data_IF_541543790268
#
_entry.id   IF_541543790268
#
_cell.length_a   1.000
_cell.length_b   1.000
_cell.length_c   1.000
_cell.angle_alpha   90.00
_cell.angle_beta   90.00
_cell.angle_gamma   90.00
#
_symmetry.space_group_name_H-M   'P 1'
#
loop_
_entity.id
_entity.type
_entity.pdbx_description
1 polymer ?
#
# COMPACT_ATOMS: atom_id res chain seq x y z
N UNK A 1 31.90 3.96 -20.86
CA UNK A 1 31.74 2.91 -19.20
C UNK A 1 30.04 4.01 -18.54
N UNK A 2 29.39 3.04 -19.34
CA UNK A 2 27.91 3.29 -18.53
C UNK A 2 28.34 3.52 -17.06
N UNK A 3 27.84 4.35 -16.17
CA UNK A 3 27.69 4.50 -15.04
C UNK A 3 25.99 3.77 -14.41
N UNK A 4 27.40 2.29 -13.92
CA UNK A 4 25.72 1.65 -13.34
C UNK A 4 24.89 2.36 -12.34
N UNK A 5 23.76 2.51 -12.24
CA UNK A 5 22.71 3.10 -11.39
C UNK A 5 22.84 2.30 -10.10
N UNK A 6 23.03 3.39 -9.20
CA UNK A 6 23.06 2.60 -7.81
C UNK A 6 21.68 2.70 -7.01
N UNK A 7 21.25 1.41 -6.05
CA UNK A 7 20.47 1.49 -5.64
C UNK A 7 19.19 2.45 -4.60
N UNK A 8 20.05 3.47 -4.81
CA UNK A 8 19.79 5.09 -4.14
C UNK A 8 19.10 5.60 -5.15
N UNK A 9 19.99 6.12 -6.43
CA UNK A 9 19.08 5.98 -7.95
C UNK A 9 18.30 5.85 -8.66
N UNK A 10 18.24 4.28 -8.78
CA UNK A 10 16.51 3.59 -8.79
C UNK A 10 15.56 4.30 -7.95
N UNK A 11 15.89 4.26 -7.07
CA UNK A 11 14.92 4.34 -5.89
C UNK A 11 14.21 5.74 -5.93
N UNK A 12 15.56 6.67 -6.24
CA UNK A 12 15.21 8.01 -6.55
C UNK A 12 14.26 8.30 -7.79
N UNK A 13 14.53 7.85 -8.66
CA UNK A 13 14.49 7.70 -10.52
C UNK A 13 12.38 7.33 -9.84
N UNK A 14 12.39 5.89 -9.93
CA UNK A 14 11.05 5.33 -9.31
C UNK A 14 9.84 6.19 -8.59
N UNK A 15 10.60 6.92 -7.25
CA UNK A 15 9.49 8.01 -6.99
C UNK A 15 9.48 9.06 -7.60
N UNK A 16 10.27 9.70 -8.21
CA UNK A 16 9.96 11.14 -8.68
C UNK A 16 9.21 10.63 -9.76
N UNK A 17 8.77 9.39 -10.67
CA UNK A 17 8.12 9.32 -11.78
C UNK A 17 6.91 9.16 -11.08
N UNK A 18 6.65 8.17 -10.26
CA UNK A 18 5.17 8.21 -9.57
C UNK A 18 4.83 9.00 -9.27
N UNK A 19 5.88 10.41 -8.46
CA UNK A 19 5.27 11.81 -8.17
C UNK A 19 4.58 12.82 -9.44
N UNK A 20 5.62 12.77 -10.24
CA UNK A 20 5.10 13.19 -11.49
C UNK A 20 4.30 12.98 -12.46
N UNK A 21 3.95 12.08 -12.41
CA UNK A 21 2.65 10.92 -13.13
C UNK A 21 1.21 11.20 -12.11
N UNK A 22 1.68 11.43 -10.57
CA UNK A 22 0.93 11.59 -9.82
C UNK A 22 -0.12 13.19 -9.90
N UNK A 23 0.86 13.90 -10.05
CA UNK A 23 0.88 15.16 -10.22
C UNK A 23 0.06 16.09 -11.79
N UNK A 24 -0.12 15.21 -12.54
CA UNK A 24 -0.36 15.14 -14.00
C UNK A 24 -1.72 14.76 -13.59
N UNK A 25 -2.17 13.62 -12.85
CA UNK A 25 -3.56 13.11 -12.82
C UNK A 25 -4.60 14.39 -12.17
N UNK A 26 -3.96 14.88 -11.47
CA UNK A 26 -4.42 15.77 -10.53
C UNK A 26 -5.84 14.98 -9.24
N UNK A 27 -6.48 15.47 -8.83
CA UNK A 27 -7.52 14.95 -7.88
C UNK A 27 -6.91 15.12 -6.58
N UNK A 28 -6.80 14.68 -5.50
CA UNK A 28 -7.05 14.60 -3.95
C UNK A 28 -5.64 13.91 -4.04
N UNK A 29 -4.20 15.19 -3.18
CA UNK A 29 -2.76 14.72 -3.30
C UNK A 29 -2.56 13.37 -2.12
N UNK A 30 -1.59 12.98 -2.75
CA UNK A 30 -1.17 11.82 -1.83
C UNK A 30 -2.33 10.54 -2.61
N UNK A 31 -3.17 10.75 -3.04
CA UNK A 31 -3.87 9.07 -4.06
C UNK A 31 -2.53 8.56 -4.75
N UNK A 32 -2.96 7.39 -4.26
CA UNK A 32 -1.97 6.75 -5.28
C UNK A 32 -2.26 6.47 -6.60
N UNK A 33 -1.18 6.25 -7.55
CA UNK A 33 -1.31 5.86 -9.08
C UNK A 33 -1.70 4.74 -9.10
N UNK A 34 -2.85 4.35 -10.26
CA UNK A 34 -2.73 3.17 -10.47
C UNK A 34 -2.31 2.68 -11.89
N UNK A 35 -2.53 1.60 -12.43
CA UNK A 35 -1.83 1.39 -13.73
C UNK A 35 -3.52 0.99 -14.74
N UNK A 36 -4.58 1.40 -14.06
CA UNK A 36 -5.88 1.67 -14.48
C UNK A 36 -6.34 3.15 -15.53
N UNK A 37 -5.31 3.87 -14.86
CA UNK A 37 -5.38 5.44 -14.80
C UNK A 37 -4.69 6.09 -15.57
N UNK A 38 -3.16 5.36 -15.87
CA UNK A 38 -2.28 5.66 -16.66
C UNK A 38 -1.84 4.76 -18.15
N UNK A 39 -1.29 5.75 -18.94
CA UNK A 39 -0.73 4.95 -20.50
C UNK A 39 -0.45 3.47 -20.15
N UNK A 40 -0.67 2.32 -20.79
CA UNK A 40 -0.12 0.99 -20.69
C UNK A 40 1.83 1.46 -20.84
N UNK A 41 2.63 2.07 -21.58
CA UNK A 41 3.42 2.08 -21.44
C UNK A 41 4.29 2.76 -20.29
N UNK A 42 3.77 3.69 -19.95
CA UNK A 42 4.22 4.21 -17.97
C UNK A 42 3.81 2.84 -17.34
N UNK A 43 3.18 2.14 -17.41
CA UNK A 43 3.03 1.23 -16.31
C UNK A 43 3.86 -0.09 -16.36
N UNK A 44 4.19 -0.53 -17.77
CA UNK A 44 5.38 -0.82 -17.87
C UNK A 44 6.49 -0.66 -17.56
N UNK A 45 6.81 0.78 -18.07
CA UNK A 45 7.77 1.53 -17.43
C UNK A 45 8.51 1.54 -15.91
N UNK A 46 7.43 1.50 -14.99
CA UNK A 46 7.07 1.25 -13.51
C UNK A 46 7.65 -0.06 -13.14
N UNK A 47 7.28 -1.00 -13.86
CA UNK A 47 7.47 -2.13 -13.44
C UNK A 47 8.51 -2.68 -13.86
N UNK A 48 9.17 -2.31 -14.90
CA UNK A 48 10.71 -2.24 -15.48
C UNK A 48 11.54 -2.03 -14.47
N UNK A 49 11.46 -0.45 -13.42
CA UNK A 49 12.07 0.11 -12.23
C UNK A 49 12.33 -0.79 -11.71
N UNK A 50 10.68 -1.39 -11.05
CA UNK A 50 10.49 -2.08 -10.05
C UNK A 50 11.77 -3.33 -10.09
N UNK A 51 11.37 -3.98 -10.97
CA UNK A 51 12.18 -5.13 -11.26
C UNK A 51 13.36 -4.79 -11.00
N UNK A 52 14.05 -3.89 -11.76
CA UNK A 52 15.64 -3.40 -11.50
C UNK A 52 16.00 -3.16 -10.09
N UNK A 53 14.73 -2.51 -9.41
CA UNK A 53 14.72 -2.26 -7.67
C UNK A 53 14.83 -3.89 -7.01
N UNK A 54 14.17 -4.61 -7.23
CA UNK A 54 13.96 -6.20 -6.54
C UNK A 54 15.14 -6.63 -6.74
N UNK A 55 15.91 -6.37 -7.78
CA UNK A 55 17.24 -7.12 -8.08
C UNK A 55 18.20 -6.60 -7.09
N UNK A 56 17.87 -5.28 -6.68
CA UNK A 56 18.90 -5.29 -5.66
C UNK A 56 18.50 -4.87 -4.37
N UNK A 57 17.39 -5.55 -4.10
CA UNK A 57 17.07 -5.02 -2.63
C UNK A 57 18.57 -5.45 -1.90
N UNK A 58 18.45 -4.75 -0.79
CA UNK A 58 19.58 -4.29 0.18
C UNK A 58 19.70 -5.79 1.43
N UNK A 59 18.10 -6.42 1.47
CA UNK A 59 17.60 -7.21 3.01
C UNK A 59 17.53 -8.44 2.24
N UNK A 60 18.36 -9.32 1.76
CA UNK A 60 17.85 -10.78 1.88
C UNK A 60 17.45 -11.30 2.79
N UNK A 61 16.02 -12.38 2.54
CA UNK A 61 15.38 -12.59 3.56
C UNK A 61 14.98 -11.64 4.89
N UNK A 62 14.19 -10.75 4.66
CA UNK A 62 14.00 -9.36 5.29
C UNK A 62 13.06 -9.66 6.33
N UNK A 63 12.50 -10.85 6.38
CA UNK A 63 11.83 -11.63 7.80
C UNK A 63 12.50 -12.29 8.48
N UNK A 64 13.28 -12.38 8.17
CA UNK A 64 14.58 -13.25 9.09
C UNK A 64 15.56 -12.77 9.22
N UNK A 65 16.30 -11.75 8.86
CA UNK A 65 17.42 -10.90 9.40
C UNK A 65 16.54 -9.49 9.66
N UNK A 66 15.96 -8.56 9.24
CA UNK A 66 15.82 -7.27 9.58
C UNK A 66 14.53 -7.04 9.33
N UNK A 67 13.29 -8.18 10.15
CA UNK A 67 12.30 -8.09 10.46
C UNK A 67 11.32 -6.05 10.32
N UNK A 68 11.76 -5.94 11.79
CA UNK A 68 11.35 -4.37 12.49
C UNK A 68 11.84 -3.67 10.95
N UNK A 69 12.70 -3.87 10.20
CA UNK A 69 12.11 -2.67 9.24
C UNK A 69 10.68 -2.40 8.31
N UNK A 70 10.49 -4.00 8.52
CA UNK A 70 8.57 -3.59 8.64
C UNK A 70 7.51 -2.87 9.30
N UNK A 71 8.23 -2.61 10.52
CA UNK A 71 7.22 -2.50 11.33
C UNK A 71 6.82 -0.72 10.98
N UNK A 72 6.05 -0.30 11.11
CA UNK A 72 5.07 0.93 11.34
C UNK A 72 4.50 1.46 9.72
N UNK A 73 4.00 2.67 9.58
CA UNK A 73 3.14 3.09 8.54
C UNK A 73 4.05 3.15 7.17
N UNK A 74 3.28 2.73 6.34
CA UNK A 74 3.73 2.94 4.53
C UNK A 74 2.57 3.84 3.75
N UNK A 75 3.13 4.20 3.68
CA UNK A 75 2.08 5.51 2.18
C UNK A 75 1.76 4.58 1.13
N UNK A 76 1.01 4.16 0.27
CA UNK A 76 1.21 3.78 -1.07
C UNK A 76 1.09 4.95 -2.02
N UNK A 77 2.17 4.40 -2.87
CA UNK A 77 2.80 5.44 -4.04
C UNK A 77 2.21 4.99 -5.41
N UNK A 78 2.16 3.78 -5.36
CA UNK A 78 1.60 3.42 -6.89
C UNK A 78 1.35 1.63 -6.59
N UNK A 79 -0.09 1.34 -7.59
CA UNK A 79 -0.52 -0.02 -6.82
C UNK A 79 -1.39 -0.26 -8.42
N UNK A 80 -1.36 -2.08 -8.76
CA UNK A 80 -1.70 -2.82 -9.79
C UNK A 80 -2.87 -3.92 -8.78
N UNK A 81 -2.83 -3.67 -7.94
CA UNK A 81 -3.69 -4.17 -7.06
C UNK A 81 -5.16 -4.11 -7.25
N UNK A 82 -6.32 -5.14 -7.21
CA UNK A 82 -7.75 -4.69 -7.99
C UNK A 82 -8.81 -4.16 -6.91
N UNK A 83 -8.41 -4.27 -5.73
CA UNK A 83 -9.10 -3.65 -4.12
C UNK A 83 -8.18 -2.28 -4.17
N UNK A 84 -7.45 -1.64 -5.08
CA UNK A 84 -6.85 -0.21 -5.32
C UNK A 84 -7.40 0.70 -6.16
N UNK A 85 -7.50 -0.49 -7.31
CA UNK A 85 -7.87 0.29 -8.29
C UNK A 85 -9.71 0.68 -8.47
N UNK A 86 -10.28 -0.15 -7.43
CA UNK A 86 -11.57 -0.03 -7.35
C UNK A 86 -11.94 1.17 -6.59
N UNK A 87 -10.62 1.34 -6.04
CA UNK A 87 -10.75 3.18 -5.14
C UNK A 87 -10.99 4.44 -6.22
N UNK A 88 -10.37 3.87 -6.99
CA UNK A 88 -10.44 4.79 -8.45
C UNK A 88 -12.55 5.22 -8.74
N UNK A 89 -13.14 4.67 -8.15
CA UNK A 89 -14.21 4.74 -9.07
C UNK A 89 -15.63 4.73 -7.17
N UNK A 90 -15.45 5.60 -6.24
CA UNK A 90 -16.24 5.45 -4.94
C UNK A 90 -17.84 6.54 -5.78
N UNK A 91 -18.37 5.71 -4.49
CA UNK A 91 -20.22 6.24 -4.78
C UNK A 91 -20.14 7.57 -4.77
N UNK A 92 -21.23 8.90 -4.68
CA UNK A 92 -21.43 9.75 -3.98
C UNK A 92 -20.14 10.74 -4.43
N UNK A 93 -19.50 10.68 -5.53
CA UNK A 93 -18.53 11.73 -6.47
C UNK A 93 -17.10 11.66 -5.38
N UNK A 94 -17.30 10.49 -4.13
CA UNK A 94 -16.13 10.46 -3.34
C UNK A 94 -14.76 10.13 -4.12
N UNK A 95 -13.71 10.62 -3.34
CA UNK A 95 -12.23 10.55 -4.07
C UNK A 95 -11.81 10.19 -3.25
N UNK A 96 -10.41 9.18 -3.20
CA UNK A 96 -9.71 8.35 -2.25
C UNK A 96 -8.39 9.70 -2.45
N UNK A 97 -7.76 9.52 -0.86
CA UNK A 97 -6.44 10.19 -0.93
C UNK A 97 -5.90 9.28 -0.73
N UNK A 98 -4.86 9.78 0.44
CA UNK A 98 -3.74 8.77 0.77
C UNK A 98 -4.23 7.57 1.52
N UNK A 99 -3.70 6.26 1.09
CA UNK A 99 -3.62 5.37 1.31
C UNK A 99 -2.88 5.10 2.32
N UNK A 100 -2.56 4.49 3.68
CA UNK A 100 -1.51 3.79 4.14
C UNK A 100 -2.37 2.48 4.43
N UNK A 101 -0.89 1.62 4.87
CA UNK A 101 -0.58 0.21 5.51
C UNK A 101 0.36 0.45 6.80
N UNK A 102 -0.20 -0.16 7.98
CA UNK A 102 0.47 0.08 8.98
C UNK A 102 0.27 -1.43 8.96
N UNK A 103 1.81 -1.53 9.66
CA UNK A 103 2.35 -2.77 10.11
C UNK A 103 3.08 -3.01 11.16
N UNK A 104 2.59 -3.51 12.44
CA UNK A 104 2.77 -4.19 13.48
C UNK A 104 3.97 -5.81 13.51
N UNK A 105 4.77 -5.62 13.82
CA UNK A 105 5.20 -7.00 13.62
C UNK A 105 5.05 -7.82 15.08
N UNK A 106 5.41 -6.89 15.95
CA UNK A 106 5.62 -7.41 17.46
C UNK A 106 4.05 -8.56 17.96
N UNK A 107 2.71 -7.55 17.70
CA UNK A 107 1.32 -7.80 17.84
C UNK A 107 1.27 -8.81 16.36
N UNK A 108 1.71 -8.86 15.73
CA UNK A 108 1.74 -9.68 14.17
C UNK A 108 0.15 -9.01 13.44
N UNK A 109 0.02 -7.65 13.72
CA UNK A 109 -1.39 -6.87 12.73
C UNK A 109 -0.65 -6.01 11.83
N UNK A 110 -1.83 -6.03 10.81
CA UNK A 110 -1.92 -5.26 9.17
C UNK A 110 -3.01 -4.78 9.36
N UNK A 111 -2.77 -3.71 8.66
CA UNK A 111 -4.03 -2.55 8.70
C UNK A 111 -3.85 -2.12 7.58
N UNK A 112 -4.99 -1.93 5.89
CA UNK A 112 -5.08 -0.75 5.37
C UNK A 112 -5.72 0.71 6.17
N UNK A 113 -5.59 1.56 5.22
CA UNK A 113 -6.33 2.60 5.99
C UNK A 113 -6.46 3.85 4.71
N UNK A 114 -7.65 3.89 3.52
CA UNK A 114 -7.47 5.18 2.44
C UNK A 114 -8.49 6.01 3.15
N UNK A 115 -7.94 7.39 3.24
CA UNK A 115 -8.77 8.08 3.44
C UNK A 115 -9.58 8.88 2.29
N UNK A 116 -10.70 9.01 2.56
CA UNK A 116 -12.12 9.69 1.62
C UNK A 116 -12.33 11.01 1.52
N UNK A 117 -12.80 11.72 0.97
CA UNK A 117 -13.07 13.35 0.77
C UNK A 117 -14.41 13.43 -0.35
N UNK A 118 -15.00 13.94 -0.24
CA UNK A 118 -15.57 14.69 -1.69
C UNK A 118 -15.04 16.36 -2.03
N UNK A 119 -14.88 16.25 -3.20
CA UNK A 119 -13.76 17.52 -4.30
C UNK A 119 -14.26 18.62 -3.46
N UNK A 120 -15.79 18.91 -3.13
CA UNK A 120 -15.99 19.96 -2.28
C UNK A 120 -15.94 20.59 -1.19
N UNK A 121 -15.40 19.93 -0.58
CA UNK A 121 -14.91 19.74 0.83
C UNK A 121 -16.35 19.24 1.99
N UNK A 122 -17.19 18.97 1.20
CA UNK A 122 -18.91 18.57 1.92
C UNK A 122 -18.86 17.08 2.98
N UNK A 123 -18.15 15.95 2.43
CA UNK A 123 -17.82 15.76 3.30
C UNK A 123 -16.45 14.62 3.18
N UNK A 124 -15.93 14.12 4.56
CA UNK A 124 -14.63 13.62 4.00
C UNK A 124 -14.61 12.09 5.64
N UNK A 125 -13.95 11.19 5.58
CA UNK A 125 -14.06 10.02 6.10
C UNK A 125 -12.69 9.72 5.99
N UNK A 126 -12.97 7.76 6.62
CA UNK A 126 -11.93 6.97 6.19
C UNK A 126 -12.38 5.41 5.81
N UNK A 127 -11.65 4.45 5.08
CA UNK A 127 -12.01 3.22 5.05
C UNK A 127 -11.12 2.74 5.78
N UNK A 128 -11.02 1.90 6.63
CA UNK A 128 -10.03 1.10 7.21
C UNK A 128 -10.24 -0.38 7.72
N UNK A 129 -9.66 -1.15 6.90
CA UNK A 129 -9.33 -2.70 7.13
C UNK A 129 -8.37 -3.28 8.27
N UNK A 130 -8.37 -3.81 9.25
CA UNK A 130 -7.38 -4.66 9.92
C UNK A 130 -7.20 -6.23 9.23
N UNK A 131 -6.36 -6.82 9.79
CA UNK A 131 -6.14 -8.17 9.52
C UNK A 131 -5.05 -8.30 10.58
N UNK A 132 -5.00 -9.79 11.11
CA UNK A 132 -3.73 -10.34 10.89
C UNK A 132 -2.70 -10.77 10.30
N UNK A 133 -1.41 -11.07 10.30
CA UNK A 133 -0.46 -11.90 9.75
C UNK A 133 0.20 -12.88 10.22
N UNK A 134 0.80 -13.82 9.27
CA UNK A 134 1.54 -14.94 9.89
C UNK A 134 2.99 -14.94 8.70
N UNK A 135 3.83 -15.31 9.48
CA UNK A 135 5.60 -15.19 8.41
C UNK A 135 5.63 -16.48 7.77
N UNK A 136 5.12 -16.63 6.41
CA UNK A 136 5.64 -17.74 5.99
C UNK A 136 6.93 -18.27 6.04
N UNK A 137 7.16 -19.70 6.48
CA UNK A 137 8.22 -19.87 6.69
C UNK A 137 8.88 -21.35 5.80
N UNK A 138 9.71 -21.33 5.02
CA UNK A 138 10.35 -22.50 4.38
C UNK A 138 10.30 -23.36 4.82
N UNK A 139 10.90 -24.84 4.12
CA UNK A 139 11.06 -26.35 4.81
C UNK A 139 11.88 -26.62 5.91
N UNK A 140 13.15 -25.36 6.07
CA UNK A 140 13.96 -25.21 7.69
C UNK A 140 13.34 -24.79 8.19
N UNK A 141 12.01 -24.60 8.35
CA UNK A 141 11.78 -23.01 9.24
C UNK A 141 11.71 -22.03 9.34
N UNK A 142 12.30 -21.52 8.34
CA UNK A 142 13.02 -20.22 8.71
C UNK A 142 11.83 -19.51 7.78
N UNK A 143 11.86 -17.86 8.33
CA UNK A 143 11.26 -16.86 7.06
C UNK A 143 12.14 -16.37 6.36
N UNK A 144 11.21 -16.06 5.33
CA UNK A 144 12.21 -15.63 4.10
C UNK A 144 11.09 -13.87 3.86
N UNK A 145 10.39 -14.02 2.84
CA UNK A 145 9.70 -12.64 2.62
C UNK A 145 8.45 -12.65 2.62
N UNK A 146 7.95 -13.88 2.84
CA UNK A 146 6.21 -14.00 2.28
C UNK A 146 5.15 -13.76 3.79
N UNK A 147 4.76 -13.24 3.90
CA UNK A 147 3.18 -13.31 5.16
C UNK A 147 2.12 -13.48 4.51
N UNK A 148 1.42 -14.70 5.04
CA UNK A 148 -0.26 -14.98 5.05
C UNK A 148 -0.76 -13.87 5.59
N UNK A 149 -1.79 -12.88 5.09
CA UNK A 149 -2.90 -11.99 4.99
C UNK A 149 -4.25 -12.66 5.90
N UNK A 150 -4.64 -12.15 7.07
CA UNK A 150 -5.98 -12.86 7.55
C UNK A 150 -7.14 -11.62 7.62
N UNK A 151 -8.11 -10.94 6.55
CA UNK A 151 -8.46 -9.64 7.04
C UNK A 151 -9.39 -10.09 7.70
N UNK A 152 -9.81 -9.63 8.76
CA UNK A 152 -10.92 -9.48 10.19
C UNK A 152 -12.00 -8.46 9.88
N UNK A 153 -11.97 -7.23 9.92
CA UNK A 153 -13.12 -6.03 10.11
C UNK A 153 -12.89 -4.83 9.22
N UNK A 154 -13.38 -4.55 8.40
CA UNK A 154 -13.65 -3.33 7.60
C UNK A 154 -14.63 -2.30 8.23
N UNK A 155 -13.85 -1.00 8.36
CA UNK A 155 -14.37 -0.01 9.46
C UNK A 155 -14.82 0.95 8.41
N UNK A 156 -15.95 1.86 8.11
CA UNK A 156 -16.43 2.74 7.50
C UNK A 156 -16.61 4.03 8.68
N UNK A 157 -15.39 5.20 8.62
CA UNK A 157 -15.63 6.04 9.21
C UNK A 157 -15.98 7.66 8.91
N UNK A 158 -16.71 8.54 9.01
CA UNK A 158 -17.56 9.61 8.28
C UNK A 158 -16.88 10.81 9.59
N UNK A 159 -15.61 11.44 9.40
CA UNK A 159 -14.61 12.49 10.06
C UNK A 159 -15.38 13.74 10.51
N UNK A 160 -15.88 14.20 8.86
CA UNK A 160 -16.47 15.48 8.89
C UNK A 160 -17.52 15.45 7.93
N UNK A 161 -18.59 16.38 8.46
CA UNK A 161 -20.08 16.72 7.49
C UNK A 161 -19.80 18.22 7.72
N UNK A 162 -19.55 18.87 6.52
CA UNK A 162 -19.61 20.11 6.12
C UNK A 162 -19.35 21.60 7.33
N UNK A 163 -17.68 20.55 7.40
CA UNK A 163 -16.73 21.48 8.43
C UNK A 163 -17.02 21.08 10.08
N UNK A 164 -17.98 20.06 9.97
CA UNK A 164 -18.69 20.02 11.55
C UNK A 164 -17.78 18.57 11.77
N UNK A 165 -16.93 18.46 12.94
CA UNK A 165 -16.08 17.03 13.14
C UNK A 165 -17.20 16.03 13.63
N UNK A 166 -17.27 14.73 13.59
CA UNK A 166 -18.38 13.71 13.39
C UNK A 166 -17.93 12.52 14.19
N UNK A 167 -17.19 12.45 15.52
CA UNK A 167 -16.62 11.70 16.22
C UNK A 167 -17.44 10.09 16.22
N UNK A 168 -19.14 10.24 16.46
CA UNK A 168 -20.00 9.48 16.57
C UNK A 168 -20.27 8.88 15.68
N UNK A 169 -19.54 9.20 14.20
CA UNK A 169 -19.49 8.21 13.29
C UNK A 169 -17.89 7.93 13.02
N UNK A 170 -17.43 7.35 13.97
CA UNK A 170 -15.85 7.03 14.28
C UNK A 170 -15.37 5.65 14.81
N UNK A 171 -15.86 4.71 14.54
CA UNK A 171 -16.56 4.35 12.88
C UNK A 171 -18.44 4.56 12.84
N UNK A 172 -19.08 5.08 11.62
CA UNK A 172 -20.57 4.99 11.75
C UNK A 172 -20.67 3.77 10.96
N UNK A 173 -19.43 2.67 10.57
CA UNK A 173 -20.17 0.98 10.11
C UNK A 173 -19.32 0.49 10.61
N UNK A 174 -18.99 -0.89 11.32
CA UNK A 174 -18.13 -2.09 11.22
C UNK A 174 -18.90 -3.13 10.35
N UNK A 175 -18.23 -4.05 9.48
CA UNK A 175 -18.76 -5.02 9.03
C UNK A 175 -17.66 -6.55 8.89
N UNK A 176 -17.41 -7.53 9.08
CA UNK A 176 -16.43 -8.32 8.68
C UNK A 176 -16.09 -8.25 6.87
N UNK A 177 -14.58 -7.88 6.82
CA UNK A 177 -13.96 -7.94 5.71
C UNK A 177 -14.02 -9.39 5.18
N UNK A 178 -14.09 -9.83 3.77
CA UNK A 178 -13.76 -10.94 3.28
C UNK A 178 -13.06 -11.29 2.44
N UNK A 179 -12.34 -12.83 3.35
CA UNK A 179 -11.48 -13.38 3.01
C UNK A 179 -11.84 -13.62 1.52
N UNK A 180 -11.01 -14.08 0.51
CA UNK A 180 -11.49 -14.56 -0.77
C UNK A 180 -11.18 -16.98 -0.16
N UNK A 181 -12.10 -17.30 -1.15
CA UNK A 181 -12.62 -18.64 -0.68
C UNK A 181 -11.61 -19.33 -1.85
N UNK A 182 -11.24 -20.38 -1.10
CA UNK A 182 -9.83 -21.35 -1.31
C UNK A 182 -8.60 -20.93 -1.74
N UNK A 183 -8.07 -19.78 -1.19
CA UNK A 183 -6.33 -19.19 -1.19
C UNK A 183 -6.50 -18.36 0.39
N UNK A 184 -4.79 -18.39 0.69
CA UNK A 184 -5.23 -17.27 1.83
C UNK A 184 -4.45 -16.31 1.22
N UNK A 185 -4.95 -14.97 1.17
CA UNK A 185 -4.20 -13.99 0.75
C UNK A 185 -2.46 -13.60 1.61
N UNK A 186 -1.91 -13.54 0.41
CA UNK A 186 -0.16 -13.22 0.81
C UNK A 186 0.25 -12.27 0.35
N UNK A 187 1.57 -11.71 1.07
CA UNK A 187 2.13 -10.56 0.22
C UNK A 187 3.80 -11.06 0.72
N UNK A 188 4.70 -10.73 -0.58
CA UNK A 188 5.81 -11.27 -0.60
C UNK A 188 6.38 -9.64 -0.98
N UNK A 189 7.15 -9.55 0.28
CA UNK A 189 8.36 -8.04 0.81
C UNK A 189 9.51 -8.25 -0.41
N UNK A 190 9.80 -7.86 -1.54
CA UNK A 190 10.58 -8.29 -2.67
C UNK A 190 11.48 -6.89 -2.53
N UNK A 191 11.51 -5.78 -1.84
CA UNK A 191 11.90 -4.85 -1.80
C UNK A 191 12.15 -4.18 -0.62
N UNK A 192 12.60 -3.95 0.87
CA UNK A 192 12.82 -3.53 1.78
C UNK A 192 14.27 -2.78 2.27
N UNK A 193 14.15 -1.54 2.56
CA UNK A 193 14.78 -0.49 3.02
C UNK A 193 13.78 0.43 4.43
N UNK A 194 14.46 0.94 5.04
CA UNK A 194 14.43 2.07 5.80
C UNK A 194 13.41 2.74 5.71
N UNK A 195 13.68 3.46 4.31
CA UNK A 195 12.66 4.32 3.53
C UNK A 195 11.56 4.16 2.99
N UNK A 196 11.60 2.55 1.98
CA UNK A 196 10.76 2.20 0.94
C UNK A 196 10.68 0.63 1.15
N UNK A 197 9.58 0.52 0.51
CA UNK A 197 9.30 -0.93 0.54
C UNK A 197 8.57 -1.30 -0.99
N UNK A 198 8.55 -2.34 -1.44
CA UNK A 198 8.01 -2.94 -2.24
C UNK A 198 7.73 -4.51 -1.91
N UNK A 199 5.95 -4.37 -2.40
CA UNK A 199 5.26 -5.91 -2.05
C UNK A 199 4.40 -6.63 -3.49
N UNK A 200 4.19 -7.23 -3.36
CA UNK A 200 4.05 -8.25 -4.15
C UNK A 200 2.51 -9.64 -3.93
N UNK A 201 1.70 -8.94 -4.25
CA UNK A 201 0.14 -9.62 -3.61
C UNK A 201 0.73 -11.25 -4.04
N UNK A 202 0.06 -12.45 -3.93
CA UNK A 202 -0.46 -13.84 -4.27
C UNK A 202 -1.10 -14.03 -5.18
N UNK A 203 -1.46 -12.81 -6.04
CA UNK A 203 -2.39 -12.67 -7.29
C UNK A 203 -1.30 -11.72 -8.41
N UNK A 204 0.35 -11.74 -7.57
CA UNK A 204 1.03 -10.72 -8.88
C UNK A 204 0.72 -9.61 -8.64
N UNK A 205 -0.23 -8.72 -7.64
CA UNK A 205 -0.68 -7.33 -7.77
C UNK A 205 0.68 -6.66 -7.01
N UNK A 206 1.16 -5.46 -7.38
CA UNK A 206 2.38 -4.66 -7.15
C UNK A 206 2.06 -3.89 -5.88
N UNK A 207 2.67 -3.41 -4.98
CA UNK A 207 2.33 -1.96 -4.09
C UNK A 207 4.16 -1.67 -4.11
N UNK A 208 4.03 -0.82 -4.45
CA UNK A 208 5.05 0.71 -4.13
C UNK A 208 5.12 1.47 -3.17
N UNK A 209 5.35 1.23 -1.97
CA UNK A 209 5.10 2.46 -0.24
C UNK A 209 6.66 2.45 0.15
N UNK A 210 6.12 4.23 0.55
CA UNK A 210 7.13 4.99 1.33
C UNK A 210 7.22 4.70 2.78
N UNK A 211 8.11 4.78 3.48
CA UNK A 211 7.50 5.10 5.00
C UNK A 211 6.92 6.15 5.39
N UNK A 212 6.49 6.44 6.61
CA UNK A 212 5.84 7.41 6.62
C UNK A 212 5.20 7.37 8.36
N UNK A 213 5.20 9.17 8.90
CA UNK A 213 4.60 8.97 10.15
C UNK A 213 2.95 8.31 10.14
N UNK A 214 2.71 7.59 11.12
CA UNK A 214 1.32 7.41 12.06
C UNK A 214 0.68 8.41 11.24
N UNK A 215 -0.61 7.63 10.35
CA UNK A 215 -1.51 8.72 10.01
C UNK A 215 -2.92 9.42 11.05
#
# INVERSE_FOLDING_TARGET
MEMLLTQTDLKQELITKIQSIQSQLGGIEGTPVTNVKIKPDLAQEIEAMVIQLEAKNPNYRPLLFKPLLLDGAWLLLYSTAREIRNLASLPLGLKVGKIYQIIDVASGSFLNQAFVKHPLGLISGYVKVTANFEIVRDDNNLPNNRLNVYFQQRYLAISNIVGVKTPQLEPARVVPAKNPVGRIPSLDITYLDETFRIGRGGDGSLFVLIKSELP
#
